data_IF_228924718242
#
_entry.id   IF_228924718242
#
_cell.length_a   1.000
_cell.length_b   1.000
_cell.length_c   1.000
_cell.angle_alpha   90.00
_cell.angle_beta   90.00
_cell.angle_gamma   90.00
#
_symmetry.space_group_name_H-M   'P 1'
#
loop_
_entity.id
_entity.type
_entity.pdbx_description
1 polymer ?
#
# COMPACT_ATOMS: atom_id res chain seq x y z
N UNK A 1 -40.69 9.51 20.84
CA UNK A 1 -39.05 9.13 20.56
C UNK A 1 -38.50 8.41 19.46
N UNK A 2 -39.21 7.88 18.45
CA UNK A 2 -38.33 7.26 17.27
C UNK A 2 -38.54 8.55 16.23
N UNK A 3 -39.39 9.55 16.44
CA UNK A 3 -39.76 10.29 15.17
C UNK A 3 -38.63 11.41 15.50
N UNK A 4 -38.15 11.58 16.61
CA UNK A 4 -37.08 12.81 17.13
C UNK A 4 -35.77 12.48 16.44
N UNK A 5 -35.52 11.26 16.37
CA UNK A 5 -34.23 10.35 15.62
C UNK A 5 -33.87 10.99 14.22
N UNK A 6 -35.32 11.15 13.83
CA UNK A 6 -35.39 11.12 12.06
C UNK A 6 -35.51 12.56 11.83
N UNK A 7 -35.93 13.74 12.73
CA UNK A 7 -35.43 15.03 12.25
C UNK A 7 -34.53 15.75 13.56
N UNK A 8 -33.42 15.40 13.17
CA UNK A 8 -32.07 16.12 14.06
C UNK A 8 -32.52 17.87 14.30
N UNK A 9 -32.97 18.23 12.90
CA UNK A 9 -33.47 19.63 13.24
C UNK A 9 -34.72 20.69 13.68
N UNK A 10 -35.22 18.93 14.48
CA UNK A 10 -36.03 19.73 15.08
C UNK A 10 -36.79 20.57 17.10
N UNK A 11 -34.84 20.26 17.57
CA UNK A 11 -34.86 21.50 18.28
C UNK A 11 -35.00 23.17 17.94
N UNK A 12 -35.66 23.20 18.92
CA UNK A 12 -35.60 25.00 18.51
C UNK A 12 -34.61 25.79 19.08
N UNK A 13 -33.62 25.74 18.32
CA UNK A 13 -32.07 26.05 17.94
C UNK A 13 -31.08 25.08 17.47
N UNK A 14 -31.17 24.23 16.73
CA UNK A 14 -30.29 23.04 16.16
C UNK A 14 -30.13 23.50 14.68
N UNK A 15 -30.92 24.30 13.91
CA UNK A 15 -30.87 24.58 12.73
C UNK A 15 -30.15 25.89 12.70
N UNK A 16 -29.85 26.62 13.05
CA UNK A 16 -29.78 28.21 13.36
C UNK A 16 -27.91 27.69 13.89
N UNK A 17 -27.60 26.93 14.72
CA UNK A 17 -25.88 26.34 15.28
C UNK A 17 -25.66 25.02 14.34
N UNK A 18 -26.69 24.31 13.86
CA UNK A 18 -25.67 23.48 12.56
C UNK A 18 -25.36 24.02 11.16
N UNK A 19 -26.74 25.35 10.95
CA UNK A 19 -26.45 25.67 9.99
C UNK A 19 -25.30 27.43 10.11
N UNK A 20 -24.77 27.52 11.34
CA UNK A 20 -23.44 28.25 11.22
C UNK A 20 -22.28 27.34 11.65
N UNK A 21 -22.06 26.17 11.98
CA UNK A 21 -21.33 25.40 12.15
C UNK A 21 -20.58 24.98 10.36
N UNK A 22 -22.17 24.17 9.75
CA UNK A 22 -21.69 23.47 8.49
C UNK A 22 -21.29 24.62 7.45
N UNK A 23 -22.05 26.14 7.46
CA UNK A 23 -21.29 27.20 6.86
C UNK A 23 -20.08 27.25 7.31
N UNK A 24 -19.50 26.95 8.85
CA UNK A 24 -17.90 27.63 8.93
C UNK A 24 -17.29 26.23 8.16
N UNK A 25 -17.61 25.04 8.45
CA UNK A 25 -16.83 24.04 7.29
C UNK A 25 -16.74 24.45 5.67
N UNK A 26 -17.54 24.67 5.41
CA UNK A 26 -17.83 24.87 4.28
C UNK A 26 -17.43 26.30 3.62
N UNK A 27 -17.19 27.53 4.42
CA UNK A 27 -16.46 28.48 4.45
C UNK A 27 -14.96 28.33 4.55
N UNK A 28 -14.52 26.98 5.25
CA UNK A 28 -12.98 27.16 5.53
C UNK A 28 -12.26 25.35 4.31
N UNK A 29 -13.45 24.67 3.50
CA UNK A 29 -13.14 24.13 2.87
C UNK A 29 -13.46 25.13 1.50
N UNK A 30 -13.89 26.37 1.18
CA UNK A 30 -14.06 26.76 0.25
C UNK A 30 -13.03 27.96 0.26
N UNK A 31 -11.93 27.75 1.29
CA UNK A 31 -11.06 29.11 1.80
C UNK A 31 -9.98 28.51 1.31
N UNK A 32 -9.32 26.96 1.54
CA UNK A 32 -8.61 26.08 1.46
C UNK A 32 -8.79 25.42 -0.42
N UNK A 33 -9.78 25.30 -0.49
CA UNK A 33 -9.95 25.20 -2.31
C UNK A 33 -9.44 26.24 -2.97
N UNK A 34 -9.85 27.84 -2.82
CA UNK A 34 -8.83 28.82 -2.92
C UNK A 34 -7.97 28.66 -3.06
N UNK A 35 -7.00 28.70 -1.49
CA UNK A 35 -5.75 29.00 -1.69
C UNK A 35 -4.92 27.96 -2.23
N UNK A 36 -5.66 26.54 -2.27
CA UNK A 36 -4.48 25.46 -3.36
C UNK A 36 -4.83 25.68 -4.72
N UNK A 37 -6.03 26.43 -5.06
CA UNK A 37 -6.22 26.98 -6.50
C UNK A 37 -5.16 28.14 -6.78
N UNK A 38 -4.93 29.71 -5.79
CA UNK A 38 -4.34 30.19 -6.31
C UNK A 38 -2.86 29.68 -6.41
N UNK A 39 -2.18 28.79 -5.28
CA UNK A 39 -0.87 28.12 -4.87
C UNK A 39 -0.64 27.38 -6.11
N UNK A 40 -1.64 26.82 -6.49
CA UNK A 40 -1.45 25.89 -7.91
C UNK A 40 -1.40 26.56 -9.14
N UNK A 41 -2.35 27.66 -9.63
CA UNK A 41 -1.85 28.78 -10.42
C UNK A 41 -0.42 29.02 -10.50
N UNK A 42 -0.06 30.22 -9.14
CA UNK A 42 0.62 30.80 -9.56
C UNK A 42 2.16 29.69 -9.17
N UNK A 43 2.50 28.91 -9.23
CA UNK A 43 3.22 27.28 -9.38
C UNK A 43 3.14 27.08 -10.64
N UNK A 44 1.92 27.21 -11.86
CA UNK A 44 1.78 26.68 -13.12
C UNK A 44 2.29 28.25 -13.67
N UNK A 45 1.97 29.21 -13.28
CA UNK A 45 2.36 30.88 -13.70
C UNK A 45 4.21 30.23 -13.85
N UNK A 46 4.81 30.38 -12.50
CA UNK A 46 5.76 30.34 -12.30
C UNK A 46 6.89 29.37 -13.58
N UNK A 47 5.96 28.26 -13.43
CA UNK A 47 6.55 27.16 -14.38
C UNK A 47 6.48 26.96 -15.87
N UNK A 48 5.44 28.08 -16.60
CA UNK A 48 4.70 27.97 -17.25
C UNK A 48 5.65 29.05 -18.24
N UNK A 49 7.20 28.38 -18.82
CA UNK A 49 7.82 30.18 -19.74
C UNK A 49 7.40 30.06 -21.04
N UNK A 50 6.61 30.69 -21.03
CA UNK A 50 6.17 31.36 -22.20
C UNK A 50 7.71 31.84 -22.80
N UNK A 51 8.08 31.37 -23.72
CA UNK A 51 9.74 31.57 -24.47
C UNK A 51 11.26 30.36 -24.02
N UNK A 52 10.53 29.40 -25.10
CA UNK A 52 11.82 28.85 -25.48
C UNK A 52 12.66 29.38 -25.65
N UNK A 53 13.29 29.94 -25.14
CA UNK A 53 14.72 30.77 -25.53
C UNK A 53 15.75 29.66 -25.37
N UNK A 54 16.18 29.04 -26.31
CA UNK A 54 17.19 27.87 -26.47
C UNK A 54 18.25 28.44 -25.62
N UNK A 55 18.43 28.80 -24.36
CA UNK A 55 20.05 28.60 -23.80
C UNK A 55 20.73 27.48 -24.55
N UNK A 56 21.47 28.14 -25.26
CA UNK A 56 22.33 26.80 -26.21
C UNK A 56 23.39 26.57 -24.88
N UNK A 57 23.81 25.16 -24.91
CA UNK A 57 24.77 24.95 -23.58
C UNK A 57 26.26 25.75 -23.80
N UNK A 58 25.73 26.01 -22.33
CA UNK A 58 27.42 27.12 -22.17
C UNK A 58 28.24 26.07 -22.33
N UNK A 59 29.30 26.17 -23.33
CA UNK A 59 30.51 25.40 -23.38
C UNK A 59 31.03 25.60 -22.12
N UNK A 60 31.18 25.21 -21.00
CA UNK A 60 31.84 25.79 -20.14
C UNK A 60 33.37 24.29 -19.84
N UNK A 61 34.62 24.78 -20.63
CA UNK A 61 35.71 24.11 -20.42
C UNK A 61 36.05 23.72 -19.26
N UNK A 62 35.78 22.44 -19.48
CA UNK A 62 35.90 21.10 -18.31
C UNK A 62 36.32 19.85 -18.49
N UNK A 63 37.72 20.24 -18.64
CA UNK A 63 38.81 19.36 -19.19
C UNK A 63 39.63 18.75 -17.49
N UNK A 64 39.05 19.66 -16.56
CA UNK A 64 39.34 19.00 -15.30
C UNK A 64 37.79 18.16 -14.85
N UNK A 65 36.76 18.19 -15.19
CA UNK A 65 35.59 17.52 -14.47
C UNK A 65 35.79 16.38 -15.35
N UNK A 66 36.16 15.94 -16.32
CA UNK A 66 36.42 14.91 -16.97
C UNK A 66 37.40 13.99 -16.49
N UNK A 67 38.20 14.15 -15.62
CA UNK A 67 39.05 13.00 -15.30
C UNK A 67 38.26 12.96 -13.75
N UNK A 68 37.90 13.75 -12.71
CA UNK A 68 36.95 12.99 -11.36
C UNK A 68 35.86 12.35 -12.22
N UNK A 69 35.11 12.09 -13.60
CA UNK A 69 34.23 11.59 -13.78
C UNK A 69 34.43 10.04 -13.82
N UNK A 70 36.15 9.55 -14.35
CA UNK A 70 36.46 8.04 -13.93
C UNK A 70 36.60 7.13 -12.79
N UNK A 71 36.04 7.78 -11.51
CA UNK A 71 35.85 7.02 -10.55
C UNK A 71 35.06 5.67 -11.29
N UNK A 72 35.26 4.35 -11.27
CA UNK A 72 34.57 3.70 -11.97
C UNK A 72 33.71 3.20 -10.74
N UNK A 73 32.73 3.64 -10.99
CA UNK A 73 31.69 3.25 -8.95
C UNK A 73 31.66 1.70 -9.11
N UNK A 74 31.64 1.39 -8.04
CA UNK A 74 31.98 -0.12 -7.86
C UNK A 74 30.40 -0.60 -7.55
N UNK A 75 30.01 -1.15 -9.18
CA UNK A 75 28.27 -1.71 -9.23
C UNK A 75 28.16 -2.40 -8.37
N UNK A 76 27.24 -3.37 -7.35
CA UNK A 76 27.39 -4.30 -6.66
C UNK A 76 26.80 -5.78 -7.75
N UNK A 77 26.98 -6.78 -6.75
CA UNK A 77 26.65 -8.24 -8.19
C UNK A 77 25.42 -7.90 -8.53
N UNK A 78 24.20 -7.10 -7.93
CA UNK A 78 22.95 -6.70 -8.73
C UNK A 78 23.29 -5.30 -8.76
N UNK A 79 23.18 -5.19 -10.16
CA UNK A 79 23.06 -3.51 -10.53
C UNK A 79 21.85 -2.90 -10.73
N UNK A 80 20.77 -4.17 -10.42
CA UNK A 80 19.41 -3.34 -10.18
C UNK A 80 18.99 -2.87 -9.22
N UNK A 81 19.37 -3.30 -7.76
CA UNK A 81 19.47 -3.46 -6.23
C UNK A 81 20.31 -1.99 -6.34
N UNK A 82 21.51 -1.92 -6.86
CA UNK A 82 22.45 -0.92 -6.79
C UNK A 82 21.69 0.43 -7.22
N UNK A 83 21.05 0.31 -8.29
CA UNK A 83 20.43 1.36 -8.80
C UNK A 83 19.64 1.94 -8.19
N UNK A 84 18.45 1.19 -8.05
CA UNK A 84 17.48 1.25 -6.67
C UNK A 84 17.71 1.84 -5.55
N UNK A 85 18.83 1.39 -4.82
CA UNK A 85 19.41 1.95 -3.77
C UNK A 85 19.75 3.19 -3.45
N UNK A 86 21.01 2.94 -4.35
CA UNK A 86 22.45 3.97 -4.40
C UNK A 86 21.93 5.34 -5.63
N UNK A 87 21.32 5.25 -6.27
CA UNK A 87 20.64 6.53 -7.32
C UNK A 87 19.15 6.79 -6.87
N UNK A 88 18.81 7.94 -7.05
CA UNK A 88 17.60 8.89 -7.00
C UNK A 88 16.10 7.91 -7.68
N UNK A 89 16.25 6.42 -8.15
CA UNK A 89 15.26 5.79 -9.01
C UNK A 89 13.45 6.40 -8.51
N UNK A 90 13.58 6.51 -7.71
CA UNK A 90 12.16 6.85 -7.07
C UNK A 90 11.99 8.88 -7.22
N UNK A 91 12.88 9.32 -7.79
CA UNK A 91 12.59 10.98 -7.81
C UNK A 91 12.04 11.44 -6.57
N UNK A 92 12.00 13.15 -6.61
CA UNK A 92 11.51 13.94 -5.17
C UNK A 92 10.81 13.69 -5.10
N UNK A 93 9.33 12.75 -5.48
CA UNK A 93 7.88 13.01 -5.46
C UNK A 93 7.58 12.20 -3.79
N UNK A 94 8.40 11.17 -4.10
CA UNK A 94 8.77 10.14 -2.84
C UNK A 94 8.85 10.41 -1.59
N UNK A 95 9.86 11.62 -1.76
CA UNK A 95 9.96 12.54 -0.14
C UNK A 95 8.51 13.43 0.43
N UNK A 96 7.60 13.73 -0.54
CA UNK A 96 6.48 14.83 -0.18
C UNK A 96 5.40 13.26 0.40
N UNK A 97 5.42 12.20 -0.26
CA UNK A 97 4.59 10.68 0.28
C UNK A 97 5.34 10.78 1.52
N UNK A 98 6.71 10.55 2.21
CA UNK A 98 7.02 10.28 3.14
C UNK A 98 6.72 11.13 4.47
N UNK A 99 6.75 12.66 3.79
CA UNK A 99 6.49 13.37 4.74
C UNK A 99 5.60 13.58 5.22
N UNK A 100 4.33 13.22 4.34
CA UNK A 100 2.98 13.10 4.43
C UNK A 100 2.46 12.11 5.40
N UNK A 101 3.64 10.68 5.59
CA UNK A 101 3.39 9.80 5.98
C UNK A 101 3.50 10.09 7.73
N UNK A 102 4.72 10.88 7.88
CA UNK A 102 5.48 10.93 8.98
C UNK A 102 4.85 12.21 9.72
N UNK A 103 3.88 13.09 9.03
CA UNK A 103 3.07 13.85 9.72
C UNK A 103 1.85 13.28 10.39
N UNK A 104 1.51 12.64 9.13
CA UNK A 104 0.26 11.52 9.76
C UNK A 104 0.58 10.74 11.59
N UNK A 105 1.18 9.98 11.74
CA UNK A 105 2.12 9.22 12.57
C UNK A 105 2.22 9.86 13.75
N UNK A 106 2.85 11.07 13.36
CA UNK A 106 2.63 12.29 14.30
C UNK A 106 1.81 12.80 15.12
N UNK A 107 0.86 13.25 14.04
CA UNK A 107 -0.40 13.23 14.46
C UNK A 107 -1.35 12.18 15.56
N UNK A 108 -1.44 10.86 14.80
CA UNK A 108 -1.69 9.70 15.45
C UNK A 108 -1.37 9.39 17.03
N UNK A 109 0.56 9.68 17.16
CA UNK A 109 0.93 9.24 18.31
C UNK A 109 0.51 10.55 19.07
N UNK A 110 0.61 11.67 18.83
CA UNK A 110 -0.21 12.95 19.65
C UNK A 110 -1.44 12.71 20.21
N UNK A 111 -2.53 12.06 19.47
CA UNK A 111 -3.52 12.11 19.87
C UNK A 111 -3.60 10.56 21.04
N UNK A 112 -2.85 9.54 20.79
CA UNK A 112 -2.53 8.50 21.39
C UNK A 112 -2.17 9.36 23.22
N UNK A 113 -1.24 10.13 23.02
CA UNK A 113 -0.56 10.64 24.23
C UNK A 113 -1.63 11.17 24.55
N UNK A 114 -2.85 12.06 24.40
CA UNK A 114 -3.80 12.80 24.95
C UNK A 114 -4.98 11.51 25.16
N UNK A 115 -5.06 10.51 24.71
CA UNK A 115 -6.39 9.61 24.50
C UNK A 115 -5.98 8.93 25.80
N UNK A 116 -4.74 8.78 26.54
CA UNK A 116 -4.41 7.95 27.52
C UNK A 116 -5.00 7.45 29.06
N UNK A 117 -6.20 8.36 28.77
CA UNK A 117 -7.03 8.26 30.54
C UNK A 117 -8.54 7.69 29.89
N UNK A 118 -8.90 7.76 28.67
CA UNK A 118 -10.17 7.72 28.25
C UNK A 118 -10.45 6.04 27.96
N UNK A 119 -10.66 5.47 28.86
CA UNK A 119 -10.80 3.74 28.30
C UNK A 119 -11.96 3.15 27.19
N UNK A 120 -12.28 4.31 26.56
CA UNK A 120 -13.00 3.86 25.28
C UNK A 120 -12.85 3.48 24.34
N UNK A 121 -13.24 2.17 24.02
CA UNK A 121 -12.96 1.44 22.79
C UNK A 121 -13.62 2.24 21.48
N UNK A 122 -12.76 2.26 20.43
CA UNK A 122 -12.60 2.65 19.12
C UNK A 122 -13.78 1.59 18.95
N UNK A 123 -15.06 1.73 17.60
CA UNK A 123 -16.04 1.17 17.22
C UNK A 123 -16.35 -0.11 18.39
N UNK A 124 -16.31 0.13 19.59
CA UNK A 124 -16.95 -0.96 20.48
C UNK A 124 -16.20 -2.01 20.73
N UNK A 125 -15.05 -2.29 19.81
CA UNK A 125 -14.54 -3.44 19.62
C UNK A 125 -12.60 -3.75 19.57
N UNK A 126 -11.71 -2.48 19.68
CA UNK A 126 -10.67 -2.50 19.64
C UNK A 126 -10.44 -1.36 20.24
N UNK A 127 -9.14 -1.14 20.54
CA UNK A 127 -8.46 -0.69 21.81
C UNK A 127 -8.29 0.97 20.89
N UNK A 128 -7.89 2.23 21.26
CA UNK A 128 -7.49 3.23 20.63
C UNK A 128 -5.86 3.41 19.69
N UNK A 129 -5.10 2.51 20.86
CA UNK A 129 -3.55 2.01 20.59
C UNK A 129 -3.89 0.77 19.75
N UNK A 130 -4.82 -0.14 19.41
CA UNK A 130 -4.56 -1.13 18.30
C UNK A 130 -5.43 -0.59 16.84
N UNK A 131 -6.40 0.12 16.93
CA UNK A 131 -7.20 0.96 15.70
C UNK A 131 -6.08 1.82 15.03
N UNK A 132 -5.16 2.77 15.99
CA UNK A 132 -3.77 3.49 15.28
C UNK A 132 -2.62 2.21 14.70
N UNK A 133 -2.45 1.74 15.49
CA UNK A 133 -1.43 0.23 14.46
C UNK A 133 -2.64 0.07 13.44
N UNK A 134 -3.43 -0.61 13.36
CA UNK A 134 -3.93 -1.05 12.06
C UNK A 134 -4.07 0.23 11.33
N UNK A 135 -4.36 1.22 11.51
CA UNK A 135 -4.34 2.80 10.45
C UNK A 135 -3.35 2.77 9.92
N UNK A 136 -2.05 2.90 10.57
CA UNK A 136 -1.24 2.97 10.30
C UNK A 136 -0.46 1.71 9.01
N UNK A 137 -0.63 0.84 9.97
CA UNK A 137 -0.26 -0.31 9.18
C UNK A 137 -0.97 -0.88 7.10
N UNK A 138 -2.46 -0.12 7.29
CA UNK A 138 -3.10 -0.60 6.51
C UNK A 138 -2.65 0.90 5.47
N UNK A 139 -1.96 1.85 5.77
CA UNK A 139 -1.54 3.64 4.94
C UNK A 139 -0.13 2.81 4.65
N UNK A 140 0.94 1.98 5.60
CA UNK A 140 2.24 1.40 4.91
C UNK A 140 1.89 0.62 3.94
N UNK A 141 0.97 -0.74 3.80
CA UNK A 141 0.92 -1.08 2.99
C UNK A 141 0.18 -0.63 1.71
N UNK A 142 -0.73 -0.31 1.76
CA UNK A 142 -1.25 0.64 0.35
C UNK A 142 -0.20 1.70 -0.23
N UNK A 143 0.74 2.39 0.15
CA UNK A 143 2.19 3.05 0.19
C UNK A 143 3.18 2.35 -0.26
N UNK A 144 3.48 0.98 0.33
CA UNK A 144 4.42 0.09 -0.17
C UNK A 144 4.07 -0.39 -1.67
N UNK A 145 2.48 -0.96 -1.69
CA UNK A 145 2.27 -1.33 -3.33
C UNK A 145 2.36 -0.25 -4.20
N UNK A 146 1.55 0.95 -4.12
CA UNK A 146 1.55 2.04 -4.81
C UNK A 146 3.12 1.87 -5.51
N UNK A 147 4.57 2.59 -4.56
CA UNK A 147 5.83 2.57 -4.80
C UNK A 147 6.02 0.92 -5.51
N UNK A 148 5.95 0.21 -5.13
CA UNK A 148 6.06 -1.54 -5.95
C UNK A 148 5.35 -1.20 -7.69
N UNK A 149 4.24 -0.64 -7.62
CA UNK A 149 3.88 -0.75 -8.99
C UNK A 149 4.60 0.54 -9.66
N UNK A 150 4.80 1.69 -9.07
CA UNK A 150 5.51 2.80 -9.43
C UNK A 150 6.96 2.45 -10.04
N UNK A 151 7.71 1.61 -9.29
CA UNK A 151 8.95 1.21 -9.79
C UNK A 151 8.96 0.41 -10.77
N UNK A 152 8.60 0.21 -11.18
CA UNK A 152 7.89 -0.82 -12.46
C UNK A 152 7.58 0.21 -13.75
N UNK A 153 6.46 0.99 -13.72
CA UNK A 153 5.32 1.59 -14.95
C UNK A 153 5.92 2.70 -14.58
N UNK A 154 7.11 3.37 -14.22
CA UNK A 154 7.84 4.70 -14.05
C UNK A 154 8.35 4.28 -15.09
N UNK A 155 9.75 3.23 -15.36
CA UNK A 155 10.30 2.46 -16.68
C UNK A 155 9.53 2.14 -17.71
N UNK A 156 8.66 1.45 -17.76
CA UNK A 156 7.79 1.71 -18.76
C UNK A 156 7.03 2.65 -19.64
N UNK A 157 7.20 3.54 -18.53
CA UNK A 157 6.28 5.18 -19.31
C UNK A 157 7.62 5.68 -19.67
N UNK A 158 8.67 5.72 -19.19
CA UNK A 158 9.58 6.12 -19.72
C UNK A 158 10.35 5.27 -21.19
N UNK A 159 9.92 4.25 -21.47
CA UNK A 159 10.31 3.01 -22.54
C UNK A 159 11.62 2.77 -22.29
N UNK A 160 12.27 3.01 -20.73
CA UNK A 160 13.66 1.97 -20.75
C UNK A 160 13.36 0.94 -19.92
N UNK A 161 12.37 0.23 -20.07
CA UNK A 161 11.99 -1.44 -19.34
C UNK A 161 13.09 -2.19 -20.77
N UNK A 162 12.07 -1.92 -21.78
CA UNK A 162 12.04 -2.49 -22.99
C UNK A 162 14.11 -2.48 -23.19
N UNK A 163 14.51 -1.71 -22.88
CA UNK A 163 16.18 -1.77 -22.93
C UNK A 163 16.54 -2.57 -21.93
N UNK A 164 16.11 -2.26 -20.88
CA UNK A 164 16.56 -3.19 -19.81
C UNK A 164 16.53 -4.59 -20.28
N UNK A 165 15.52 -5.16 -20.40
CA UNK A 165 15.27 -6.58 -20.84
C UNK A 165 16.29 -6.68 -21.91
N UNK A 166 16.48 -6.11 -22.91
CA UNK A 166 17.74 -6.57 -23.95
C UNK A 166 18.90 -6.50 -23.18
N UNK A 167 19.07 -6.56 -22.21
CA UNK A 167 20.81 -6.42 -21.43
C UNK A 167 20.53 -7.98 -20.95
N UNK A 168 21.72 -8.41 -20.74
CA UNK A 168 22.04 -9.48 -19.73
C UNK A 168 21.56 -10.03 -18.28
N UNK A 169 20.35 -9.46 -18.20
CA UNK A 169 19.74 -9.22 -17.09
C UNK A 169 18.98 -10.83 -16.70
N UNK A 170 18.94 -11.56 -15.57
CA UNK A 170 17.79 -12.66 -15.34
C UNK A 170 16.66 -11.81 -14.67
N UNK A 171 15.67 -12.75 -15.03
CA UNK A 171 14.57 -12.58 -14.19
C UNK A 171 14.47 -12.23 -12.47
N UNK A 172 15.89 -13.30 -11.83
CA UNK A 172 16.16 -13.17 -10.69
C UNK A 172 16.42 -12.03 -10.34
N UNK A 173 17.57 -11.67 -10.77
CA UNK A 173 18.15 -10.03 -10.48
C UNK A 173 17.24 -9.18 -10.73
N UNK A 174 16.31 -9.07 -11.50
CA UNK A 174 15.27 -8.29 -11.77
C UNK A 174 13.97 -7.78 -10.88
N UNK A 175 13.20 -9.38 -10.76
CA UNK A 175 12.29 -9.34 -9.41
C UNK A 175 12.57 -8.82 -8.29
N UNK A 176 13.99 -9.71 -7.71
CA UNK A 176 14.41 -9.10 -6.56
C UNK A 176 14.95 -8.07 -6.32
N UNK A 177 15.90 -7.27 -7.33
CA UNK A 177 16.38 -6.18 -7.92
C UNK A 177 15.23 -5.31 -7.20
N UNK A 178 13.98 -5.18 -8.07
CA UNK A 178 12.36 -4.48 -7.75
C UNK A 178 12.07 -4.42 -6.66
N UNK A 179 12.21 -5.86 -5.98
CA UNK A 179 11.71 -5.63 -4.56
C UNK A 179 12.37 -5.06 -3.28
N UNK A 180 13.80 -5.17 -3.55
CA UNK A 180 15.04 -4.98 -3.09
C UNK A 180 14.57 -3.20 -2.97
N UNK A 181 15.27 -2.90 -3.80
CA UNK A 181 14.32 -1.29 -4.15
C UNK A 181 13.26 -0.77 -3.13
N UNK A 182 12.55 -1.48 -3.67
CA UNK A 182 10.73 -0.73 -2.88
C UNK A 182 10.78 -1.00 -1.17
N UNK A 183 11.86 -1.93 -0.80
CA UNK A 183 12.14 -2.31 0.54
C UNK A 183 12.90 -1.30 1.30
N UNK A 184 13.65 -0.71 0.53
CA UNK A 184 14.86 0.06 1.01
C UNK A 184 14.31 1.52 0.74
N UNK A 185 13.70 1.72 -0.40
CA UNK A 185 12.86 3.16 -0.30
C UNK A 185 11.34 2.95 1.02
N UNK A 186 10.97 1.76 1.46
CA UNK A 186 9.74 2.05 2.06
C UNK A 186 10.26 1.76 3.35
N UNK A 187 11.33 1.37 3.87
CA UNK A 187 11.78 1.12 5.18
C UNK A 187 11.51 2.16 6.36
N UNK A 188 11.30 3.38 5.83
CA UNK A 188 10.84 4.00 6.90
C UNK A 188 8.77 3.64 7.49
N UNK A 189 8.29 3.49 6.57
CA UNK A 189 6.50 3.02 6.57
C UNK A 189 6.70 1.46 6.93
N UNK A 190 7.44 1.14 6.51
CA UNK A 190 7.58 -0.37 7.71
C UNK A 190 7.92 -0.49 9.41
N UNK A 191 9.28 0.81 9.36
CA UNK A 191 9.27 0.63 11.01
C UNK A 191 8.75 1.70 12.10
N UNK A 192 8.12 2.19 11.30
CA UNK A 192 7.27 3.11 12.24
C UNK A 192 5.94 2.42 12.79
N UNK A 193 4.96 1.48 12.17
CA UNK A 193 4.06 0.94 12.76
C UNK A 193 4.63 0.09 13.63
N UNK A 194 5.75 -1.07 13.81
CA UNK A 194 6.39 -1.75 13.97
C UNK A 194 6.84 -1.04 15.52
N UNK A 195 7.91 0.02 15.13
CA UNK A 195 8.36 1.01 16.57
C UNK A 195 7.02 1.27 17.53
N UNK A 196 6.18 2.13 17.18
CA UNK A 196 4.61 2.11 17.70
C UNK A 196 4.28 0.87 18.64
N UNK A 197 4.03 -0.35 18.06
CA UNK A 197 4.19 -1.76 18.55
C UNK A 197 5.09 -1.62 19.56
N UNK A 198 6.65 -1.61 18.95
CA UNK A 198 7.10 -2.20 20.60
C UNK A 198 7.04 -1.34 21.09
N UNK A 199 6.64 -0.28 21.00
CA UNK A 199 6.75 0.74 22.35
C UNK A 199 5.39 0.43 23.27
N UNK A 200 4.40 -0.29 22.78
CA UNK A 200 3.18 -0.30 23.75
C UNK A 200 3.73 -1.56 24.12
N UNK A 201 4.01 -2.66 23.31
CA UNK A 201 4.60 -3.88 23.94
C UNK A 201 5.49 -4.22 25.37
N UNK A 202 6.48 -2.98 24.95
CA UNK A 202 6.86 -2.58 26.49
C UNK A 202 6.62 -1.83 27.23
N UNK A 203 5.57 -1.14 27.18
CA UNK A 203 4.76 -0.73 28.10
C UNK A 203 4.29 -1.82 28.97
N UNK A 204 3.81 -2.87 28.38
CA UNK A 204 2.77 -4.19 28.86
C UNK A 204 1.37 -3.83 28.43
N UNK A 205 1.31 -3.49 27.08
CA UNK A 205 -0.30 -2.88 27.30
C UNK A 205 -0.55 -4.59 26.15
N UNK A 206 0.15 -5.55 25.38
CA UNK A 206 0.05 -6.67 25.34
C UNK A 206 1.02 -7.14 25.63
N UNK A 207 0.93 -8.73 25.26
CA UNK A 207 2.10 -9.58 25.67
C UNK A 207 3.40 -9.62 24.38
N UNK A 208 4.65 -9.75 24.67
CA UNK A 208 5.54 -10.03 23.88
C UNK A 208 5.54 -11.09 22.92
N UNK A 209 4.62 -12.15 22.84
CA UNK A 209 4.31 -13.45 21.75
C UNK A 209 3.00 -12.36 20.98
N UNK A 210 2.40 -12.03 21.58
CA UNK A 210 1.27 -10.91 20.69
C UNK A 210 2.19 -9.96 19.32
N UNK A 211 3.07 -9.45 20.13
CA UNK A 211 4.25 -8.50 19.65
C UNK A 211 4.61 -9.40 18.36
N UNK A 212 5.44 -10.23 18.82
CA UNK A 212 5.50 -11.39 17.71
C UNK A 212 4.89 -11.28 16.54
N UNK A 213 3.82 -11.87 16.56
CA UNK A 213 2.66 -12.36 15.81
C UNK A 213 2.68 -11.13 14.93
N UNK A 214 2.56 -9.38 15.52
CA UNK A 214 2.03 -8.26 14.82
C UNK A 214 3.55 -8.63 13.82
N UNK A 215 4.59 -8.75 14.32
CA UNK A 215 6.05 -8.51 13.40
C UNK A 215 5.47 -9.35 12.14
N UNK A 216 5.64 -11.06 12.53
CA UNK A 216 5.23 -11.82 11.46
C UNK A 216 4.39 -11.63 10.44
N UNK A 217 3.05 -11.31 10.86
CA UNK A 217 2.19 -10.84 10.32
C UNK A 217 2.02 -9.90 9.11
N UNK A 218 2.60 -8.99 9.84
CA UNK A 218 2.66 -7.44 9.13
C UNK A 218 3.90 -7.84 7.72
N UNK A 219 5.12 -8.56 8.33
CA UNK A 219 6.13 -8.64 7.56
C UNK A 219 5.32 -9.25 5.99
N UNK A 220 4.80 -10.24 6.46
CA UNK A 220 4.18 -10.91 5.25
C UNK A 220 3.14 -10.77 4.18
N UNK A 221 2.41 -9.29 4.99
CA UNK A 221 1.35 -8.77 4.33
C UNK A 221 2.36 -7.48 3.74
N UNK A 222 3.14 -7.08 3.95
CA UNK A 222 4.21 -5.97 3.15
C UNK A 222 5.20 -6.39 2.44
N UNK A 223 5.31 -7.74 2.57
CA UNK A 223 5.93 -8.64 1.49
C UNK A 223 4.78 -8.90 0.18
N UNK A 224 3.51 -9.20 0.66
CA UNK A 224 2.09 -9.48 -0.12
C UNK A 224 1.95 -8.35 -1.06
N UNK A 225 1.96 -6.97 -0.15
CA UNK A 225 1.77 -5.20 -0.39
C UNK A 225 2.71 -5.27 -2.08
N UNK A 226 3.97 -5.74 -1.87
CA UNK A 226 5.07 -5.09 -2.35
C UNK A 226 4.73 -5.92 -3.60
N UNK A 227 4.34 -7.61 -3.70
CA UNK A 227 4.96 -8.55 -4.59
C UNK A 227 3.30 -8.17 -5.31
N UNK A 228 2.41 -7.98 -5.08
CA UNK A 228 1.30 -7.76 -5.27
C UNK A 228 1.14 -6.45 -6.79
N UNK A 229 2.27 -5.49 -6.01
CA UNK A 229 2.23 -4.10 -6.82
C UNK A 229 3.36 -4.55 -7.99
N UNK A 230 4.51 -5.16 -7.64
CA UNK A 230 4.69 -6.10 -8.98
C UNK A 230 4.13 -6.68 -9.86
N UNK A 231 3.59 -7.46 -9.43
CA UNK A 231 2.69 -8.26 -10.07
C UNK A 231 1.82 -7.82 -11.24
N UNK A 232 0.90 -6.74 -10.54
CA UNK A 232 0.20 -6.07 -11.13
C UNK A 232 0.79 -5.10 -12.44
N UNK A 233 2.24 -3.82 -12.10
CA UNK A 233 2.79 -3.66 -12.81
C UNK A 233 3.39 -3.96 -14.17
N UNK A 234 3.83 -5.35 -13.73
CA UNK A 234 4.26 -6.66 -15.26
C UNK A 234 2.52 -6.86 -15.70
N UNK A 235 1.74 -6.65 -15.34
CA UNK A 235 0.63 -7.19 -15.49
C UNK A 235 -0.39 -6.29 -16.82
N UNK A 236 -0.29 -5.21 -16.43
CA UNK A 236 -1.18 -4.11 -16.66
C UNK A 236 -0.24 -3.17 -17.32
N UNK A 237 -0.69 -2.93 -18.91
CA UNK A 237 0.31 -1.80 -19.78
C UNK A 237 0.35 -0.21 -19.50
N UNK A 238 -0.96 -0.35 -18.91
CA UNK A 238 -1.15 1.17 -18.09
C UNK A 238 -0.67 1.89 -16.93
N UNK A 239 -0.27 2.63 -16.55
CA UNK A 239 0.21 2.56 -15.44
C UNK A 239 -0.95 3.43 -14.04
N UNK A 240 -2.32 4.21 -14.61
CA UNK A 240 -3.64 3.70 -14.04
C UNK A 240 -4.12 1.86 -13.94
N UNK A 241 -3.94 1.79 -15.03
CA UNK A 241 -4.71 0.37 -14.37
C UNK A 241 -4.05 -0.38 -13.59
N UNK A 242 -2.76 -0.34 -13.41
CA UNK A 242 -1.68 -1.22 -12.70
C UNK A 242 -2.33 -0.54 -11.36
N UNK A 243 -2.40 0.60 -10.86
CA UNK A 243 -2.31 0.94 -9.81
C UNK A 243 -3.50 0.97 -9.13
N UNK A 244 -4.67 1.21 -9.86
CA UNK A 244 -6.08 0.83 -9.59
C UNK A 244 -6.13 -0.28 -9.25
N UNK A 245 -5.71 -1.42 -10.01
CA UNK A 245 -5.92 -2.91 -9.84
C UNK A 245 -5.37 -2.86 -8.33
N UNK A 246 -4.26 -2.61 -8.61
CA UNK A 246 -3.14 -3.46 -7.18
C UNK A 246 -4.09 -2.48 -6.08
N UNK A 247 -4.50 -2.01 -6.15
CA UNK A 247 -4.76 -0.64 -4.97
C UNK A 247 -6.33 -0.98 -4.47
N UNK A 248 -7.03 -1.56 -5.60
CA UNK A 248 -8.36 -2.22 -5.46
C UNK A 248 -8.62 -3.30 -4.95
N UNK A 249 -7.23 -4.40 -5.04
CA UNK A 249 -7.32 -5.67 -4.73
C UNK A 249 -7.01 -5.85 -2.84
N UNK A 250 -5.71 -4.82 -2.48
CA UNK A 250 -5.45 -4.24 -1.61
C UNK A 250 -6.77 -3.85 -0.78
N UNK A 251 -7.71 -2.84 -1.20
CA UNK A 251 -9.02 -1.96 -0.63
C UNK A 251 -10.04 -3.67 -0.52
N UNK A 252 -10.10 -4.35 -1.22
CA UNK A 252 -11.03 -5.19 -1.05
C UNK A 252 -10.68 -6.03 -0.34
N UNK A 253 -9.18 -6.46 -0.27
CA UNK A 253 -8.69 -7.82 1.10
C UNK A 253 -8.82 -7.25 2.52
N UNK A 254 -8.43 -5.63 2.45
CA UNK A 254 -8.12 -5.45 4.14
C UNK A 254 -9.57 -4.39 4.39
N UNK A 255 -9.83 -3.26 3.36
CA UNK A 255 -10.73 -2.23 3.97
C UNK A 255 -12.47 -3.35 3.49
N UNK A 256 -12.32 -3.59 3.14
CA UNK A 256 -13.97 -4.21 2.50
C UNK A 256 -14.33 -5.33 3.83
N UNK A 257 -13.02 -6.32 3.78
CA UNK A 257 -13.93 -7.22 4.51
C UNK A 257 -13.68 -6.87 5.81
N UNK A 258 -12.89 -6.06 6.53
CA UNK A 258 -12.94 -5.22 7.50
C UNK A 258 -14.03 -4.46 7.74
N UNK A 259 -14.97 -3.57 7.16
CA UNK A 259 -15.75 -3.05 6.99
C UNK A 259 -17.22 -3.89 7.14
N UNK A 260 -17.15 -4.96 6.03
CA UNK A 260 -18.33 -5.84 5.96
C UNK A 260 -18.15 -6.32 7.40
N UNK A 261 -17.14 -7.00 8.10
CA UNK A 261 -17.62 -7.36 9.44
C UNK A 261 -17.81 -6.82 10.54
N UNK A 262 -17.41 -5.57 10.50
CA UNK A 262 -18.05 -4.43 11.67
C UNK A 262 -19.80 -4.33 11.03
N UNK A 263 -19.57 -4.59 10.02
CA UNK A 263 -21.42 -4.32 9.93
C UNK A 263 -22.42 -5.62 10.37
N UNK A 264 -21.58 -6.83 10.02
CA UNK A 264 -21.64 -8.22 10.71
C UNK A 264 -21.98 -7.85 11.90
N UNK A 265 -21.13 -7.42 12.67
CA UNK A 265 -21.17 -7.54 14.13
C UNK A 265 -22.42 -6.55 14.86
N UNK A 266 -22.18 -5.39 13.90
CA UNK A 266 -23.32 -4.38 14.36
C UNK A 266 -24.53 -4.85 14.24
N UNK A 267 -25.02 -5.54 13.13
CA UNK A 267 -26.53 -5.97 13.09
C UNK A 267 -26.92 -7.78 13.52
N UNK A 268 -26.21 -8.15 15.06
CA UNK A 268 -26.67 -8.81 15.49
C UNK A 268 -28.46 -9.57 15.35
N UNK A 269 -28.97 -8.51 15.54
CA UNK A 269 -30.38 -9.16 14.95
C UNK A 269 -31.34 -9.90 13.67
N UNK A 270 -30.20 -9.17 12.42
CA UNK A 270 -30.27 -9.82 11.24
C UNK A 270 -29.32 -10.21 10.66
N UNK A 271 -28.35 -11.16 11.69
CA UNK A 271 -27.49 -11.95 11.46
C UNK A 271 -27.31 -12.61 9.87
N UNK A 272 -28.44 -13.61 9.80
CA UNK A 272 -28.75 -14.02 8.31
C UNK A 272 -28.46 -13.26 7.77
N UNK A 273 -29.15 -12.58 7.15
CA UNK A 273 -29.31 -11.63 6.24
C UNK A 273 -28.23 -10.86 5.71
N UNK A 274 -27.46 -10.75 6.81
CA UNK A 274 -26.19 -9.92 6.12
C UNK A 274 -25.23 -10.85 5.68
N UNK A 275 -25.22 -12.05 6.78
CA UNK A 275 -24.52 -13.18 6.46
C UNK A 275 -24.49 -13.85 4.84
N UNK A 276 -25.40 -13.40 4.22
CA UNK A 276 -25.75 -13.67 2.86
C UNK A 276 -25.50 -12.53 1.74
N UNK A 277 -25.40 -11.68 2.41
CA UNK A 277 -25.13 -10.24 1.89
C UNK A 277 -23.10 -10.89 1.45
N UNK A 278 -22.46 -11.08 2.85
CA UNK A 278 -21.11 -11.15 2.71
C UNK A 278 -20.93 -12.09 1.55
N UNK A 279 -21.10 -13.71 1.55
CA UNK A 279 -21.16 -14.43 0.77
C UNK A 279 -21.34 -13.75 -0.50
N UNK A 280 -22.41 -13.13 -1.40
CA UNK A 280 -22.57 -12.86 -2.49
C UNK A 280 -21.48 -11.75 -2.63
N UNK A 281 -20.72 -10.81 -1.66
CA UNK A 281 -20.04 -9.84 -1.93
C UNK A 281 -18.19 -10.54 -1.89
N UNK A 282 -18.02 -11.72 -0.97
CA UNK A 282 -16.85 -12.72 -1.30
C UNK A 282 -16.70 -13.01 -2.72
N UNK A 283 -18.02 -13.62 -2.89
CA UNK A 283 -18.25 -14.46 -4.05
C UNK A 283 -17.76 -13.46 -5.30
N UNK A 284 -18.48 -12.54 -5.69
CA UNK A 284 -18.50 -11.13 -6.54
C UNK A 284 -16.73 -11.14 -6.40
N UNK A 285 -16.33 -10.45 -5.01
CA UNK A 285 -14.74 -10.53 -4.93
C UNK A 285 -13.70 -10.99 -5.30
N UNK A 286 -13.98 -12.35 -4.91
CA UNK A 286 -13.30 -13.51 -5.34
C UNK A 286 -13.05 -13.61 -6.69
N UNK A 287 -13.98 -13.33 -7.88
CA UNK A 287 -14.27 -13.39 -9.27
C UNK A 287 -13.47 -12.09 -9.66
N UNK A 288 -13.62 -10.81 -9.43
CA UNK A 288 -12.78 -10.06 -9.29
C UNK A 288 -11.57 -10.25 -8.84
N UNK A 289 -11.19 -11.00 -7.98
CA UNK A 289 -9.82 -10.92 -7.23
C UNK A 289 -9.00 -11.96 -8.68
N UNK A 290 -9.48 -12.90 -8.77
CA UNK A 290 -9.35 -14.28 -9.99
C UNK A 290 -9.42 -13.23 -11.24
N UNK A 291 -9.69 -12.45 -11.79
CA UNK A 291 -9.79 -11.63 -12.87
C UNK A 291 -8.49 -10.53 -12.75
N UNK A 292 -8.09 -10.06 -11.75
CA UNK A 292 -7.17 -9.13 -11.20
C UNK A 292 -5.68 -10.21 -11.17
N UNK A 293 -5.93 -11.00 -10.58
CA UNK A 293 -4.45 -12.26 -10.53
C UNK A 293 -3.98 -12.64 -12.04
N UNK A 294 -5.30 -13.53 -12.29
CA UNK A 294 -4.72 -14.42 -13.67
C UNK A 294 -4.48 -13.94 -14.91
N UNK A 295 -4.30 -12.40 -15.22
CA UNK A 295 -4.87 -11.52 -16.65
C UNK A 295 -3.72 -11.76 -17.45
N UNK A 296 -2.59 -11.83 -17.26
CA UNK A 296 -1.33 -12.31 -18.10
C UNK A 296 -0.90 -14.04 -18.01
N UNK A 297 -1.08 -14.09 -16.86
CA UNK A 297 -0.26 -15.60 -16.56
C UNK A 297 -1.16 -16.10 -15.61
N UNK A 298 -2.44 -17.10 -15.81
CA UNK A 298 -3.22 -17.35 -15.39
C UNK A 298 -2.64 -19.21 -15.02
N UNK A 299 -2.46 -19.36 -13.65
CA UNK A 299 -2.14 -20.78 -12.50
C UNK A 299 -3.11 -21.20 -11.55
N UNK A 300 -3.05 -22.04 -11.58
CA UNK A 300 -4.02 -22.84 -10.36
C UNK A 300 -3.57 -22.26 -9.03
N UNK A 301 -2.70 -22.26 -9.19
CA UNK A 301 -1.84 -21.50 -7.24
C UNK A 301 -2.44 -20.09 -7.10
N UNK A 302 -2.79 -18.93 -8.79
CA UNK A 302 -3.41 -17.84 -8.83
C UNK A 302 -4.97 -17.58 -8.24
N UNK A 303 -5.66 -18.92 -8.86
CA UNK A 303 -7.02 -19.23 -8.89
C UNK A 303 -7.48 -19.50 -7.59
N UNK A 304 -6.53 -20.70 -6.45
CA UNK A 304 -6.59 -20.98 -5.51
C UNK A 304 -6.31 -19.72 -4.99
N UNK A 305 -5.20 -19.06 -5.16
CA UNK A 305 -5.43 -17.72 -4.08
C UNK A 305 -6.27 -16.08 -4.18
N UNK A 306 -6.83 -16.70 -5.34
CA UNK A 306 -8.39 -15.35 -5.63
C UNK A 306 -9.44 -16.09 -4.65
N UNK A 307 -9.08 -17.55 -4.56
CA UNK A 307 -10.89 -18.29 -3.89
C UNK A 307 -10.35 -18.03 -2.47
N UNK A 308 -9.57 -18.64 -2.12
CA UNK A 308 -9.10 -18.29 -0.42
C UNK A 308 -8.32 -17.13 0.28
N UNK A 309 -8.16 -16.52 -0.10
CA UNK A 309 -7.41 -14.95 0.12
C UNK A 309 -8.94 -13.99 0.73
N UNK A 310 -10.26 -14.00 0.39
CA UNK A 310 -10.94 -13.82 1.26
C UNK A 310 -11.82 -14.47 2.62
N UNK A 311 -11.82 -15.20 2.40
CA UNK A 311 -12.14 -16.03 2.97
C UNK A 311 -11.04 -16.53 4.52
N UNK A 312 -10.00 -16.45 4.15
CA UNK A 312 -9.07 -16.20 5.11
C UNK A 312 -8.58 -14.52 5.88
N UNK A 313 -9.13 -14.31 5.35
CA UNK A 313 -9.45 -12.86 5.97
C UNK A 313 -9.99 -13.00 6.45
N UNK A 314 -11.42 -13.29 5.88
CA UNK A 314 -12.27 -13.39 7.11
C UNK A 314 -12.45 -13.91 8.26
N UNK A 315 -11.88 -15.13 8.15
CA UNK A 315 -11.39 -16.07 9.63
C UNK A 315 -10.30 -15.11 10.47
N UNK A 316 -9.21 -14.58 10.01
CA UNK A 316 -8.35 -13.66 10.48
C UNK A 316 -8.89 -12.99 11.36
N UNK A 317 -10.42 -11.92 10.57
CA UNK A 317 -10.67 -10.66 11.30
C UNK A 317 -11.65 -11.36 12.51
N UNK A 318 -11.87 -12.73 12.33
CA UNK A 318 -13.16 -13.26 13.13
C UNK A 318 -12.05 -14.17 14.38
N UNK A 319 -11.05 -14.38 14.11
CA UNK A 319 -10.32 -15.26 15.37
C UNK A 319 -9.54 -14.17 15.94
N UNK A 320 -9.20 -12.88 15.72
CA UNK A 320 -8.88 -11.88 16.32
C UNK A 320 -9.89 -11.18 17.09
N UNK A 321 -10.97 -10.96 16.72
CA UNK A 321 -12.44 -10.65 18.14
C UNK A 321 -12.61 -11.69 18.91
N UNK A 322 -12.05 -12.94 18.68
CA UNK A 322 -12.19 -13.89 19.42
C UNK A 322 -11.07 -14.58 20.49
N UNK A 323 -10.20 -13.45 20.02
CA UNK A 323 -8.82 -13.34 20.91
C UNK A 323 -7.89 -14.00 20.90
N UNK A 324 -7.90 -15.02 19.50
CA UNK A 324 -7.16 -16.10 18.82
C UNK A 324 -5.44 -15.88 18.37
N UNK A 325 -5.14 -14.72 19.41
CA UNK A 325 -3.76 -14.26 18.30
C UNK A 325 -3.02 -15.11 17.47
N UNK A 326 -2.52 -16.57 17.63
CA UNK A 326 -1.86 -17.09 16.58
C UNK A 326 -2.49 -17.77 15.58
N UNK A 327 -3.96 -17.99 15.61
CA UNK A 327 -4.71 -18.41 14.90
C UNK A 327 -4.78 -17.92 13.87
N UNK A 328 -4.56 -16.08 13.84
CA UNK A 328 -4.48 -14.98 12.99
C UNK A 328 -3.45 -14.96 12.57
N UNK A 329 -2.12 -15.41 12.94
CA UNK A 329 -0.80 -15.09 12.12
C UNK A 329 -0.52 -16.02 11.46
N UNK A 330 -0.91 -17.51 11.93
CA UNK A 330 -1.09 -18.53 10.75
C UNK A 330 -1.96 -18.54 9.90
N UNK A 331 -3.20 -18.03 9.82
CA UNK A 331 -3.70 -17.45 8.53
C UNK A 331 -3.29 -16.75 7.90
N UNK A 332 -2.65 -15.62 8.21
CA UNK A 332 -2.38 -14.61 7.46
C UNK A 332 -0.85 -15.25 6.58
N UNK A 333 -0.25 -15.87 7.73
CA UNK A 333 1.66 -16.47 6.73
C UNK A 333 0.88 -17.14 5.81
N UNK A 334 0.14 -18.08 6.04
CA UNK A 334 -0.42 -19.08 4.91
C UNK A 334 -1.24 -18.90 3.97
N UNK A 335 -2.21 -17.82 3.84
CA UNK A 335 -2.78 -17.04 2.60
C UNK A 335 -2.29 -16.34 1.94
N UNK A 336 -1.59 -15.29 2.89
CA UNK A 336 -1.08 -14.23 2.38
C UNK A 336 0.86 -14.74 1.66
N UNK A 337 1.63 -15.50 2.02
CA UNK A 337 2.80 -16.18 2.43
C UNK A 337 2.32 -17.12 0.33
N UNK A 338 1.05 -18.28 0.80
CA UNK A 338 1.20 -18.76 -0.13
C UNK A 338 0.88 -17.70 -1.72
N UNK A 339 -0.06 -16.84 -1.33
CA UNK A 339 -0.53 -15.78 -2.79
C UNK A 339 1.03 -14.82 -3.17
N UNK A 340 1.75 -14.50 -2.29
CA UNK A 340 3.19 -14.37 -2.75
C UNK A 340 3.87 -15.09 -3.43
N UNK A 341 4.43 -16.16 -2.68
CA UNK A 341 4.74 -17.63 -4.03
C UNK A 341 3.90 -17.80 -5.22
N UNK A 342 2.65 -18.17 -5.06
CA UNK A 342 2.07 -17.55 -6.45
C UNK A 342 2.71 -16.94 -7.34
N UNK A 343 2.69 -15.55 -6.97
CA UNK A 343 3.16 -14.43 -7.96
C UNK A 343 4.61 -14.54 -8.21
N UNK A 344 5.44 -14.86 -6.94
CA UNK A 344 6.54 -14.75 -7.23
C UNK A 344 7.54 -15.42 -8.08
N UNK A 345 7.08 -16.95 -7.86
CA UNK A 345 7.40 -17.62 -8.08
C UNK A 345 8.00 -18.00 -10.20
N UNK A 346 6.53 -17.94 -11.02
CA UNK A 346 6.77 -17.56 -12.12
C UNK A 346 6.87 -16.27 -12.56
N UNK A 347 6.90 -14.78 -11.80
CA UNK A 347 8.09 -14.02 -12.09
C UNK A 347 9.31 -14.25 -12.13
N UNK A 348 9.69 -15.11 -11.06
CA UNK A 348 11.19 -15.36 -11.31
C UNK A 348 11.71 -16.72 -12.04
N UNK A 349 10.82 -17.38 -12.59
CA UNK A 349 10.94 -18.47 -13.74
C UNK A 349 10.40 -18.08 -15.19
N UNK A 350 9.97 -17.58 -15.28
CA UNK A 350 9.19 -17.35 -17.05
C UNK A 350 10.07 -16.78 -17.45
N UNK A 351 11.28 -15.35 -17.38
CA UNK A 351 12.18 -15.07 -18.33
C UNK A 351 13.02 -15.99 -19.01
N UNK A 352 13.43 -17.30 -17.75
CA UNK A 352 14.38 -17.99 -18.61
C UNK A 352 13.80 -18.91 -19.77
N UNK A 353 12.23 -18.90 -20.01
CA UNK A 353 11.50 -19.36 -20.91
C UNK A 353 11.74 -18.72 -22.13
N UNK A 354 11.28 -17.65 -21.85
CA UNK A 354 11.31 -16.46 -23.17
C UNK A 354 12.38 -16.14 -23.36
N UNK A 355 13.50 -16.54 -23.04
CA UNK A 355 15.13 -16.44 -23.45
C UNK A 355 15.56 -17.37 -23.93
N UNK A 356 14.79 -18.72 -24.16
CA UNK A 356 15.11 -19.87 -24.56
C UNK A 356 16.38 -21.06 -23.93
N UNK A 357 16.19 -20.56 -22.52
CA UNK A 357 17.51 -21.27 -21.94
C UNK A 357 16.90 -22.40 -21.19
N UNK A 358 15.91 -22.69 -21.03
CA UNK A 358 15.06 -24.12 -20.99
C UNK A 358 16.12 -24.98 -21.39
N UNK A 359 17.02 -25.52 -20.41
CA UNK A 359 18.00 -26.86 -20.62
C UNK A 359 16.72 -28.05 -21.19
N UNK A 360 16.55 -28.43 -21.90
CA UNK A 360 15.19 -29.66 -22.48
C UNK A 360 16.43 -30.56 -23.06
N UNK A 361 16.94 -31.78 -22.55
CA UNK A 361 17.24 -32.98 -23.14
C UNK A 361 18.52 -32.68 -23.84
N UNK A 362 19.73 -33.53 -23.31
CA UNK A 362 20.29 -34.37 -24.06
C UNK A 362 19.58 -35.71 -23.36
N UNK A 363 18.97 -36.26 -24.40
CA UNK A 363 18.15 -37.69 -23.95
C UNK A 363 18.08 -37.82 -25.42
#
# INVERSE_FOLDING_TARGET
>A
AMLAILAPLSGSGGAAHFAQTALGCVAVLLAIGAALNAVAIARLRVWNPSQAVHEAPKETDSETDAVQRARARHIWNNPIIWREICTRAYGRRVFFIKLAYYVLALGVVAYLMRSAGAGELVLGMISPVGFAIVLLSLLSLTLINAQAVTALTSERDGRTLELLLATNITAKEFIYGKLGGTFYNTKELIAIPLLLAAYYAWQGTFSWESFVYIVLGFAVLVVFAAMLGLHSGLSFDSSRSAIGNSLGTLFFLFVGIFVFMMLLVEARSSFFIQFQSFIVFIGVGSIGLYASLTRKNPSAALTLSAGLLPFLTFYAITEFLLQGTLGVCLAIACAYGFATLAMLVPAVSEFDVALGRTTLDKG
#
